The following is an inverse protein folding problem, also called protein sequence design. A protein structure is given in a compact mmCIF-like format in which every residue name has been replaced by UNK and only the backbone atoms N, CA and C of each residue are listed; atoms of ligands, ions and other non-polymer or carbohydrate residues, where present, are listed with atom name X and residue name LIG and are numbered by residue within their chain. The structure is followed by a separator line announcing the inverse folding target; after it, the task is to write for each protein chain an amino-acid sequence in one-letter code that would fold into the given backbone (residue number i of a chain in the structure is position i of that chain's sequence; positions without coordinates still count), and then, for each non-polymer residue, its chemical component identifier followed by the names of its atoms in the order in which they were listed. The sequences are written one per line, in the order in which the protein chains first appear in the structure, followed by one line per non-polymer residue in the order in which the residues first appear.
data_IF_219422468225
#
_entry.id   IF_219422468225
#
_cell.length_a   1.000
_cell.length_b   1.000
_cell.length_c   1.000
_cell.angle_alpha   90.00
_cell.angle_beta   90.00
_cell.angle_gamma   90.00
#
_symmetry.space_group_name_H-M   'P 1'
#
loop_
_entity.id
_entity.type
_entity.pdbx_description
1 polymer ?
#
# COMPACT_ATOMS: atom_id res chain seq x y z
N UNK A 1 -47.52 53.10 40.06
CA UNK A 1 -46.66 51.53 39.85
C UNK A 1 -45.00 51.59 39.32
N UNK A 2 -44.30 50.87 40.21
CA UNK A 2 -43.13 50.87 40.12
C UNK A 2 -42.48 49.07 39.11
N UNK A 3 -41.94 49.45 38.16
CA UNK A 3 -41.65 48.26 37.41
C UNK A 3 -39.78 48.11 38.55
N UNK A 4 -39.99 46.91 38.85
CA UNK A 4 -38.81 46.09 38.57
C UNK A 4 -38.55 45.68 37.45
N UNK A 5 -37.24 45.99 36.88
CA UNK A 5 -36.50 44.55 35.89
C UNK A 5 -35.64 44.35 36.93
N UNK A 6 -36.20 43.11 36.90
CA UNK A 6 -35.24 41.53 36.73
C UNK A 6 -34.00 41.42 35.97
N UNK A 7 -32.90 41.54 36.53
CA UNK A 7 -31.59 41.14 35.43
C UNK A 7 -31.27 39.71 35.49
N UNK A 8 -31.95 38.94 34.92
CA UNK A 8 -31.44 37.39 34.77
C UNK A 8 -29.97 37.47 34.64
N UNK A 9 -28.74 37.13 35.79
CA UNK A 9 -27.80 36.68 35.42
C UNK A 9 -27.30 35.28 34.70
N UNK A 10 -27.10 35.12 33.86
CA UNK A 10 -26.87 33.64 32.67
C UNK A 10 -25.70 33.55 33.01
N UNK A 11 -25.39 32.80 34.15
CA UNK A 11 -23.63 32.25 34.23
C UNK A 11 -23.45 31.38 33.20
N UNK A 12 -23.07 31.52 32.14
CA UNK A 12 -21.77 31.10 31.44
C UNK A 12 -20.95 29.82 31.88
N UNK A 13 -21.05 28.71 32.85
CA UNK A 13 -19.93 28.21 32.92
C UNK A 13 -19.96 27.31 31.80
N UNK A 14 -18.12 28.13 30.97
CA UNK A 14 -17.69 27.55 30.18
C UNK A 14 -16.74 26.55 31.20
N UNK A 15 -17.47 25.28 30.87
CA UNK A 15 -16.50 24.01 30.68
C UNK A 15 -15.13 24.50 30.06
N UNK A 16 -14.09 25.01 30.52
CA UNK A 16 -13.16 25.00 29.96
C UNK A 16 -12.53 23.35 29.49
N UNK A 17 -13.17 23.19 28.28
CA UNK A 17 -12.42 21.80 27.63
C UNK A 17 -10.53 21.65 27.77
N UNK A 18 -10.63 20.79 28.67
CA UNK A 18 -8.90 20.72 29.11
C UNK A 18 -8.34 20.71 27.40
N UNK A 19 -7.03 21.14 27.08
CA UNK A 19 -6.69 20.93 25.86
C UNK A 19 -6.23 19.60 25.35
N UNK A 20 -6.74 18.82 25.09
CA UNK A 20 -5.89 17.09 24.50
C UNK A 20 -4.40 17.73 23.98
N UNK A 21 -3.05 16.74 25.09
CA UNK A 21 -1.51 17.13 24.53
C UNK A 21 -1.56 15.53 23.89
N UNK A 22 -0.12 15.48 23.28
CA UNK A 22 -0.01 14.67 22.78
C UNK A 22 0.18 12.94 23.62
N UNK A 23 0.53 11.74 23.66
CA UNK A 23 0.59 11.51 24.68
C UNK A 23 2.25 11.23 25.72
N UNK A 24 3.15 11.42 24.41
CA UNK A 24 4.39 11.45 24.60
C UNK A 24 5.01 10.07 24.67
N UNK A 25 4.45 8.85 24.36
CA UNK A 25 4.51 8.01 23.93
C UNK A 25 5.67 7.50 21.97
N UNK A 26 4.81 8.40 21.44
CA UNK A 26 5.10 8.15 19.69
C UNK A 26 5.46 9.36 19.48
N UNK A 27 6.44 9.39 18.26
CA UNK A 27 6.73 10.40 17.07
C UNK A 27 5.41 11.20 16.84
N UNK A 28 5.87 12.86 17.38
CA UNK A 28 4.66 13.73 17.09
C UNK A 28 5.19 14.24 15.49
N UNK A 29 4.17 14.24 14.95
CA UNK A 29 3.84 15.33 13.41
C UNK A 29 3.25 16.68 13.51
N UNK A 30 4.11 17.54 13.26
CA UNK A 30 3.45 19.02 13.59
C UNK A 30 3.16 19.35 12.27
N UNK A 31 1.97 19.71 12.05
CA UNK A 31 1.56 19.79 10.33
C UNK A 31 1.42 21.48 10.62
N UNK A 32 1.68 22.80 9.78
CA UNK A 32 1.05 23.71 9.95
C UNK A 32 0.76 24.57 8.15
N UNK A 33 -0.17 24.58 8.43
CA UNK A 33 -0.26 25.47 6.60
C UNK A 33 -0.43 27.20 7.32
N UNK A 34 0.04 27.21 5.74
CA UNK A 34 0.40 28.49 5.69
C UNK A 34 -1.22 30.02 6.42
N UNK A 35 -0.88 30.49 7.06
CA UNK A 35 -2.04 31.25 7.85
C UNK A 35 -3.02 30.72 8.50
N UNK A 36 -2.60 29.76 8.95
CA UNK A 36 -3.37 28.22 9.61
C UNK A 36 -4.91 27.87 9.12
N UNK A 37 -5.06 27.93 7.53
CA UNK A 37 -5.98 27.82 6.77
C UNK A 37 -6.51 26.55 7.05
N UNK A 38 -7.95 25.97 7.29
CA UNK A 38 -7.96 24.79 6.75
C UNK A 38 -7.76 23.58 5.90
N UNK A 39 -7.13 22.65 5.55
CA UNK A 39 -7.29 21.78 4.77
C UNK A 39 -8.58 21.11 4.67
N UNK A 40 -9.81 21.74 3.41
CA UNK A 40 -11.10 21.58 3.68
C UNK A 40 -11.21 20.50 2.11
N UNK A 41 -10.23 20.10 1.66
CA UNK A 41 -10.25 19.04 0.16
C UNK A 41 -9.42 18.15 -0.28
N UNK A 42 -9.64 17.48 -1.15
CA UNK A 42 -8.38 16.33 -1.08
C UNK A 42 -7.86 16.19 -2.72
N UNK A 43 -8.11 17.44 -3.78
CA UNK A 43 -7.34 17.73 -4.85
C UNK A 43 -6.56 18.57 -4.53
N UNK A 44 -6.58 20.11 -3.96
CA UNK A 44 -5.77 20.81 -3.79
C UNK A 44 -5.08 21.07 -2.88
N UNK A 45 -3.95 20.93 -2.85
CA UNK A 45 -2.54 21.44 -2.23
C UNK A 45 -2.50 23.05 -1.42
N UNK A 46 -2.73 22.69 0.21
CA UNK A 46 -2.45 24.18 0.56
C UNK A 46 -0.74 24.27 0.92
N UNK A 47 -0.37 25.17 1.19
CA UNK A 47 1.11 25.23 1.23
C UNK A 47 1.31 25.53 2.82
N UNK A 48 2.42 24.80 3.38
CA UNK A 48 2.73 24.81 5.07
C UNK A 48 3.75 24.32 5.21
N UNK A 49 4.06 24.08 6.38
CA UNK A 49 5.20 23.42 7.10
C UNK A 49 5.19 22.50 7.59
N UNK A 50 5.88 21.28 7.86
CA UNK A 50 5.81 20.09 9.04
C UNK A 50 7.28 19.68 9.45
N UNK A 51 7.46 19.07 10.62
CA UNK A 51 8.40 19.06 11.50
C UNK A 51 7.66 17.71 12.53
N UNK A 52 8.71 16.58 12.55
CA UNK A 52 8.53 15.54 13.48
C UNK A 52 9.59 15.50 14.58
N UNK A 53 8.61 15.59 15.72
CA UNK A 53 9.70 15.08 16.75
C UNK A 53 9.41 13.27 17.60
N UNK A 54 10.91 13.46 17.23
CA UNK A 54 10.81 11.31 17.50
C UNK A 54 10.63 11.15 18.89
N UNK A 55 10.58 12.12 19.66
CA UNK A 55 11.11 12.02 21.39
C UNK A 55 12.00 10.90 21.67
N UNK A 56 11.67 10.27 22.28
CA UNK A 56 12.38 8.90 22.73
C UNK A 56 12.12 7.72 22.16
N UNK A 57 11.48 7.43 21.01
CA UNK A 57 11.53 6.38 20.32
C UNK A 57 12.54 5.60 19.17
N UNK A 58 13.54 6.20 18.99
CA UNK A 58 14.98 6.21 18.62
C UNK A 58 14.94 6.32 16.98
N UNK A 59 13.78 7.44 16.75
CA UNK A 59 13.83 7.90 14.82
C UNK A 59 14.67 9.00 15.34
N UNK A 60 15.56 9.25 14.28
CA UNK A 60 15.71 10.81 14.16
C UNK A 60 14.64 12.28 13.97
N UNK A 61 15.00 12.90 14.29
CA UNK A 61 13.84 13.71 14.22
C UNK A 61 14.33 14.70 12.53
N UNK A 62 12.96 15.20 12.15
CA UNK A 62 12.83 15.72 10.80
C UNK A 62 12.56 17.07 11.10
N UNK A 63 13.02 18.32 10.73
CA UNK A 63 13.17 19.87 11.02
C UNK A 63 13.23 20.38 12.58
N UNK A 64 12.36 21.16 12.80
CA UNK A 64 12.39 21.23 14.41
C UNK A 64 10.81 22.46 14.48
N UNK A 65 10.52 23.19 15.45
CA UNK A 65 10.12 24.07 15.53
C UNK A 65 10.50 25.31 14.95
N UNK A 66 11.57 25.83 15.79
CA UNK A 66 12.56 26.99 14.63
C UNK A 66 13.08 26.65 13.07
N UNK A 67 12.71 25.24 12.79
CA UNK A 67 13.29 25.31 11.64
C UNK A 67 12.65 24.27 10.88
N UNK A 68 11.23 24.10 11.13
CA UNK A 68 10.01 23.32 10.19
C UNK A 68 10.44 23.24 8.58
N UNK A 69 10.64 21.70 7.83
CA UNK A 69 10.36 21.79 6.41
C UNK A 69 9.56 22.31 5.65
N UNK A 70 9.81 22.89 4.50
CA UNK A 70 8.55 23.22 3.60
C UNK A 70 7.99 22.26 3.06
N UNK A 71 6.18 21.63 2.85
CA UNK A 71 5.48 21.25 2.12
C UNK A 71 4.27 21.60 1.73
N UNK A 72 3.46 20.73 1.03
CA UNK A 72 2.57 21.21 0.14
C UNK A 72 1.33 19.82 0.95
N UNK A 73 0.32 20.41 1.31
CA UNK A 73 -0.56 19.44 2.16
C UNK A 73 -2.37 19.27 1.66
N UNK A 74 -2.45 18.46 1.87
CA UNK A 74 -3.86 18.39 0.98
C UNK A 74 -4.82 16.91 2.24
N UNK A 75 -6.33 17.20 2.03
CA UNK A 75 -6.92 15.75 2.43
C UNK A 75 -6.29 14.47 0.81
N UNK A 76 -6.64 13.45 1.67
CA UNK A 76 -6.78 12.16 0.52
C UNK A 76 -8.03 11.30 1.31
N UNK A 77 -8.17 9.55 0.20
CA UNK A 77 -9.05 8.77 0.56
C UNK A 77 -10.80 9.30 -0.17
N UNK A 78 -10.90 8.54 -0.36
CA UNK A 78 -12.76 8.74 -0.83
C UNK A 78 -13.64 8.13 0.21
N UNK A 79 -13.65 6.97 0.78
CA UNK A 79 -14.75 7.03 1.70
C UNK A 79 -13.93 7.55 3.50
N UNK A 80 -13.02 7.60 3.45
CA UNK A 80 -12.57 7.81 4.56
C UNK A 80 -12.23 9.30 5.00
N UNK A 81 -12.11 10.15 3.64
CA UNK A 81 -12.60 11.34 3.55
C UNK A 81 -13.87 12.27 3.88
N UNK A 82 -14.92 11.42 3.26
CA UNK A 82 -15.78 11.79 3.03
C UNK A 82 -16.74 11.42 4.50
N UNK A 83 -16.47 10.14 5.09
CA UNK A 83 -17.34 9.35 6.03
C UNK A 83 -16.89 9.47 7.42
N UNK A 84 -16.22 10.28 7.76
CA UNK A 84 -15.31 10.41 9.14
C UNK A 84 -14.99 12.31 9.09
N UNK A 85 -15.43 12.42 10.64
CA UNK A 85 -14.76 13.50 10.65
C UNK A 85 -13.15 13.79 10.98
N UNK A 86 -12.47 12.83 11.46
CA UNK A 86 -11.33 12.32 11.56
C UNK A 86 -10.88 12.15 10.26
N UNK A 87 -9.87 13.49 9.75
CA UNK A 87 -9.88 13.56 8.20
C UNK A 87 -7.70 12.64 7.71
N UNK A 88 -7.78 11.94 6.67
CA UNK A 88 -6.70 11.30 6.17
C UNK A 88 -5.74 12.85 5.94
N UNK A 89 -4.54 12.89 5.61
CA UNK A 89 -3.80 13.44 4.44
C UNK A 89 -2.82 13.17 3.91
N UNK A 90 -2.20 13.81 2.85
CA UNK A 90 -1.00 13.80 2.36
C UNK A 90 0.37 14.85 2.44
N UNK A 91 1.24 14.74 2.34
CA UNK A 91 2.15 15.70 2.60
C UNK A 91 3.00 15.72 1.71
N UNK A 92 3.02 16.30 0.92
CA UNK A 92 4.47 16.50 -0.26
C UNK A 92 5.66 17.71 0.39
N UNK A 93 6.44 16.83 0.49
CA UNK A 93 8.13 17.99 0.71
C UNK A 93 8.12 18.52 -0.30
N UNK A 94 9.15 19.50 -0.68
CA UNK A 94 9.37 20.13 -1.66
C UNK A 94 11.02 19.52 -2.23
N UNK A 95 11.40 18.81 -0.86
CA UNK A 95 12.90 17.85 -1.30
C UNK A 95 12.53 16.76 -0.81
N UNK A 96 13.14 16.08 -0.93
CA UNK A 96 12.95 14.18 -0.87
C UNK A 96 13.47 14.01 0.71
N UNK A 97 12.66 13.78 1.75
CA UNK A 97 13.21 13.35 2.66
C UNK A 97 13.00 12.16 3.64
N UNK A 98 13.71 11.50 4.02
CA UNK A 98 14.09 10.05 4.80
C UNK A 98 13.11 10.54 6.43
N UNK A 99 11.50 9.72 6.30
CA UNK A 99 11.09 10.05 7.44
C UNK A 99 10.90 8.36 8.63
N UNK A 100 11.37 8.94 9.80
CA UNK A 100 10.91 8.13 10.47
C UNK A 100 11.83 6.25 10.00
N UNK A 101 12.76 6.27 9.87
CA UNK A 101 13.61 5.23 9.50
C UNK A 101 13.09 5.24 7.71
N UNK A 102 12.18 5.30 7.32
CA UNK A 102 11.67 5.06 6.16
C UNK A 102 12.48 5.80 4.74
N UNK A 103 12.38 5.12 3.88
CA UNK A 103 13.83 5.70 2.00
C UNK A 103 12.99 7.33 2.12
N UNK A 104 14.31 7.63 1.62
CA UNK A 104 13.46 9.24 1.31
C UNK A 104 12.52 8.98 0.10
N UNK A 105 11.80 9.66 0.44
CA UNK A 105 10.57 10.14 -0.97
C UNK A 105 10.06 11.88 -0.43
N UNK A 106 9.17 12.30 -1.22
CA UNK A 106 8.56 14.33 -1.34
C UNK A 106 7.06 13.56 -0.70
N UNK A 107 6.60 11.84 -1.14
CA UNK A 107 5.32 12.47 -0.93
C UNK A 107 5.39 10.78 0.30
N UNK A 108 4.10 11.12 1.36
CA UNK A 108 3.75 10.55 1.91
C UNK A 108 1.93 10.91 2.94
N UNK A 109 1.99 9.44 3.54
CA UNK A 109 0.64 9.68 3.74
C UNK A 109 0.25 9.88 5.24
N UNK A 110 -0.32 10.13 5.80
CA UNK A 110 -1.36 9.69 7.34
C UNK A 110 -2.79 9.72 7.16
N UNK A 111 -2.34 8.02 7.38
CA UNK A 111 -3.65 7.47 7.57
C UNK A 111 -4.39 8.03 9.05
N UNK A 112 -5.83 8.14 8.77
CA UNK A 112 -6.40 8.38 10.05
C UNK A 112 -6.72 7.35 10.81
N UNK A 113 -7.10 6.33 10.45
CA UNK A 113 -7.73 4.89 11.31
C UNK A 113 -8.97 4.62 11.84
N UNK A 114 -9.66 5.97 11.58
CA UNK A 114 -11.14 6.09 11.96
C UNK A 114 -11.89 5.24 11.80
N UNK A 115 -12.01 4.19 10.97
CA UNK A 115 -13.13 3.35 10.08
C UNK A 115 -12.32 1.79 10.93
N UNK A 116 -10.75 1.88 11.50
CA UNK A 116 -10.92 0.85 11.95
C UNK A 116 -11.15 0.40 13.51
N UNK A 117 -11.77 -0.38 13.35
CA UNK A 117 -12.56 -0.82 14.63
C UNK A 117 -11.63 -2.13 15.84
N UNK A 118 -11.07 -2.76 15.35
CA UNK A 118 -9.65 -3.87 15.50
C UNK A 118 -8.50 -3.22 16.36
N UNK A 119 -8.35 -2.44 17.18
CA UNK A 119 -7.36 -1.73 17.79
C UNK A 119 -6.14 -0.70 16.68
N UNK A 120 -6.62 -0.29 15.28
CA UNK A 120 -5.97 0.45 14.38
C UNK A 120 -4.79 -0.80 13.77
N UNK A 121 -5.03 -1.88 13.55
CA UNK A 121 -4.32 -3.29 13.43
C UNK A 121 -4.69 -3.49 12.54
N UNK A 122 -5.78 -3.46 11.36
CA UNK A 122 -6.15 -3.81 10.12
C UNK A 122 -4.97 -3.48 9.08
N UNK A 123 -4.59 -2.56 8.55
CA UNK A 123 -3.17 -2.21 7.73
C UNK A 123 -1.95 -2.01 8.15
N UNK A 124 -1.48 -1.75 9.71
CA UNK A 124 -0.23 -2.59 9.84
C UNK A 124 -0.23 -4.08 9.90
N UNK A 125 -1.08 -4.63 10.17
CA UNK A 125 -0.69 -6.23 10.16
C UNK A 125 -0.42 -7.23 8.75
N UNK A 126 -1.64 -6.34 8.13
CA UNK A 126 -1.51 -6.74 6.40
C UNK A 126 0.04 -6.14 5.84
N UNK A 127 0.52 -5.02 6.37
CA UNK A 127 1.77 -4.93 6.06
C UNK A 127 2.92 -5.38 6.37
N UNK A 128 2.58 -6.02 7.62
CA UNK A 128 3.80 -7.37 8.19
C UNK A 128 3.36 -8.27 7.60
N UNK A 129 2.17 -8.97 6.97
CA UNK A 129 2.14 -10.23 6.68
C UNK A 129 2.69 -10.32 5.04
N UNK A 130 2.58 -9.07 4.50
CA UNK A 130 3.12 -8.78 2.80
C UNK A 130 4.60 -8.51 3.08
N UNK A 131 5.58 -7.81 4.13
CA UNK A 131 6.57 -8.02 4.46
C UNK A 131 7.17 -9.45 4.41
N UNK A 132 6.49 -10.42 5.62
CA UNK A 132 6.73 -11.74 5.45
C UNK A 132 7.04 -12.22 4.50
N UNK A 133 5.80 -12.63 3.72
CA UNK A 133 5.65 -13.22 2.49
C UNK A 133 6.74 -12.62 1.16
N UNK A 134 7.50 -11.31 1.59
CA UNK A 134 8.29 -10.91 0.72
C UNK A 134 7.61 -10.59 -0.84
N UNK A 135 6.64 -9.71 -0.62
CA UNK A 135 6.24 -9.02 -1.90
C UNK A 135 7.33 -8.24 -2.18
N UNK A 136 7.74 -7.93 -3.58
CA UNK A 136 8.86 -7.14 -3.82
C UNK A 136 9.17 -5.69 -3.35
N UNK A 137 7.54 -4.83 -2.75
CA UNK A 137 7.64 -3.95 -2.01
C UNK A 137 6.19 -3.67 -0.91
N UNK A 138 6.81 -3.48 -0.03
CA UNK A 138 5.34 -3.29 0.80
C UNK A 138 5.50 -1.79 1.87
N UNK A 139 4.45 -1.12 1.40
CA UNK A 139 4.84 0.56 2.38
C UNK A 139 5.23 0.31 3.73
N UNK A 140 5.89 1.21 3.94
CA UNK A 140 6.59 1.23 5.60
C UNK A 140 5.29 2.40 6.36
N UNK A 141 5.15 1.46 7.65
CA UNK A 141 3.89 2.26 8.13
C UNK A 141 4.39 2.23 9.54
N UNK A 142 4.50 3.68 10.24
CA UNK A 142 4.16 4.03 11.90
C UNK A 142 3.68 4.90 12.53
N UNK A 143 3.21 4.38 13.66
CA UNK A 143 2.54 5.23 14.09
C UNK A 143 2.80 6.49 14.93
N UNK A 144 2.04 7.47 15.00
CA UNK A 144 2.52 9.12 15.33
C UNK A 144 1.43 9.49 15.81
N UNK A 145 1.37 10.43 16.73
CA UNK A 145 0.54 11.55 17.07
C UNK A 145 0.47 13.03 16.23
N UNK A 146 -0.44 13.46 15.71
CA UNK A 146 -0.89 14.53 14.77
C UNK A 146 -1.09 15.67 15.71
N UNK A 147 -0.66 16.79 15.45
CA UNK A 147 -0.63 18.19 15.77
C UNK A 147 -1.11 18.66 14.23
N UNK A 148 -2.08 19.28 14.33
CA UNK A 148 -2.36 20.01 13.11
C UNK A 148 -2.83 21.84 13.52
N UNK A 149 -2.04 23.18 13.26
CA UNK A 149 -2.48 23.95 13.08
C UNK A 149 -2.63 24.29 14.89
N UNK A 150 -1.68 23.72 15.70
CA UNK A 150 -1.89 23.84 16.65
C UNK A 150 -2.57 23.35 17.65
N UNK A 151 -3.32 22.34 17.35
CA UNK A 151 -4.75 21.96 17.81
C UNK A 151 -4.39 19.90 17.38
N UNK A 152 -4.36 19.18 18.38
CA UNK A 152 -4.29 17.89 18.90
C UNK A 152 -5.17 16.86 17.73
N UNK A 153 -5.20 16.14 17.00
CA UNK A 153 -5.87 15.61 15.51
C UNK A 153 -5.59 13.97 16.73
N UNK A 154 -4.92 13.52 17.44
CA UNK A 154 -4.72 12.36 17.55
C UNK A 154 -4.19 11.34 17.05
N UNK A 155 -3.88 10.09 17.28
CA UNK A 155 -3.59 8.95 16.38
C UNK A 155 -3.57 8.93 15.27
N UNK A 156 -2.08 8.59 14.62
CA UNK A 156 -2.38 8.71 12.93
C UNK A 156 -1.21 7.57 12.14
N UNK A 157 -1.30 6.94 11.79
CA UNK A 157 -0.28 6.38 10.94
C UNK A 157 0.77 6.69 9.82
N UNK A 158 1.86 7.39 9.96
CA UNK A 158 2.28 7.96 8.83
C UNK A 158 2.93 6.55 7.96
N UNK A 159 2.76 6.76 6.50
CA UNK A 159 3.23 5.70 5.68
C UNK A 159 3.82 6.22 3.90
N UNK A 160 4.25 5.04 3.68
CA UNK A 160 4.84 5.77 2.40
C UNK A 160 3.70 5.71 1.57
N UNK A 161 3.83 6.62 0.42
CA UNK A 161 2.41 6.89 -0.58
C UNK A 161 2.73 5.82 -1.70
N UNK A 162 2.07 5.09 -1.65
CA UNK A 162 2.33 3.61 -3.51
C UNK A 162 2.63 4.99 -4.34
N UNK A 163 3.33 4.36 -5.01
CA UNK A 163 3.59 5.10 -6.33
C UNK A 163 5.15 4.39 -7.04
N UNK A 164 5.29 4.90 -8.29
CA UNK A 164 7.06 4.65 -9.06
C UNK A 164 7.95 4.92 -8.54
N UNK A 165 9.36 4.56 -7.91
CA UNK A 165 10.07 5.47 -7.44
C UNK A 165 11.20 4.05 -7.18
N UNK A 166 12.33 4.54 -7.38
CA UNK A 166 13.40 3.10 -6.90
C UNK A 166 13.47 2.63 -5.39
N UNK A 167 13.16 3.26 -4.62
CA UNK A 167 12.51 3.23 -2.77
C UNK A 167 11.48 2.44 -2.44
N UNK A 168 10.21 2.38 -3.56
CA UNK A 168 9.17 1.70 -3.49
C UNK A 168 9.21 1.21 -4.66
N UNK A 169 7.66 0.97 -6.02
CA UNK A 169 7.68 0.27 -6.86
C UNK A 169 8.68 0.39 -7.71
N UNK A 170 9.88 -0.29 -7.90
CA UNK A 170 10.83 -0.04 -8.23
C UNK A 170 10.84 -0.76 -9.81
N UNK A 171 9.87 0.29 -10.80
CA UNK A 171 10.17 -0.11 -12.14
C UNK A 171 10.54 1.32 -12.97
N UNK A 172 11.13 1.20 -14.22
CA UNK A 172 10.99 2.17 -14.95
C UNK A 172 9.84 2.76 -15.45
N UNK A 173 9.88 4.42 -15.25
CA UNK A 173 8.84 5.10 -14.97
C UNK A 173 8.77 5.32 -16.45
N UNK A 174 7.56 5.79 -16.99
CA UNK A 174 7.23 6.53 -18.42
C UNK A 174 7.03 7.65 -18.30
N UNK A 175 7.37 8.70 -19.17
CA UNK A 175 7.18 9.27 -19.61
C UNK A 175 5.58 10.18 -20.01
N UNK A 176 4.90 10.68 -19.77
CA UNK A 176 3.51 11.59 -19.98
C UNK A 176 3.80 11.35 -21.84
N UNK A 177 3.25 11.01 -22.32
CA UNK A 177 2.49 11.53 -24.03
C UNK A 177 3.78 10.75 -24.70
N UNK A 178 4.70 9.87 -23.67
CA UNK A 178 5.36 9.04 -24.50
C UNK A 178 4.93 8.27 -26.21
N UNK A 179 5.84 8.77 -27.07
CA UNK A 179 5.32 7.68 -27.83
C UNK A 179 6.25 6.57 -28.68
N UNK A 180 7.57 6.44 -27.43
CA UNK A 180 9.00 5.50 -27.88
C UNK A 180 7.91 4.04 -27.96
N UNK A 181 8.35 3.09 -29.01
CA UNK A 181 7.95 1.96 -28.96
C UNK A 181 8.22 1.38 -27.64
N UNK A 182 10.02 0.99 -27.01
CA UNK A 182 10.54 0.13 -26.89
C UNK A 182 10.33 1.02 -25.04
N UNK A 183 9.61 2.15 -25.27
CA UNK A 183 9.81 2.79 -23.86
C UNK A 183 7.90 2.59 -23.35
N UNK A 184 7.16 2.39 -23.88
CA UNK A 184 5.82 1.93 -23.47
C UNK A 184 5.68 0.71 -23.21
N UNK A 185 6.44 -0.29 -23.54
CA UNK A 185 6.16 -1.54 -23.24
C UNK A 185 6.09 -2.08 -21.94
N UNK A 186 6.30 -1.35 -20.58
CA UNK A 186 6.22 -1.43 -19.25
C UNK A 186 6.61 0.17 -18.34
N UNK A 187 6.79 0.27 -17.56
CA UNK A 187 6.36 1.24 -16.73
C UNK A 187 5.45 1.86 -16.07
N UNK A 188 4.31 0.80 -16.30
CA UNK A 188 2.90 1.05 -15.90
C UNK A 188 2.58 0.56 -14.40
N UNK A 189 1.51 1.40 -13.73
CA UNK A 189 0.77 0.46 -12.51
C UNK A 189 -0.29 1.40 -12.85
N UNK A 190 -1.38 0.68 -12.55
CA UNK A 190 -2.61 0.49 -12.54
C UNK A 190 -3.09 0.04 -11.63
N UNK A 191 -4.79 0.67 -11.47
CA UNK A 191 -5.59 0.23 -9.96
C UNK A 191 -7.24 -0.54 -10.27
N UNK A 192 -7.40 -1.71 -10.42
CA UNK A 192 -8.77 -2.04 -10.56
C UNK A 192 -9.29 -0.99 -9.30
N UNK A 193 -10.32 -0.05 -10.03
CA UNK A 193 -11.17 1.26 -8.46
C UNK A 193 -12.70 0.76 -8.97
N UNK A 194 -12.97 0.86 -7.89
CA UNK A 194 -14.57 1.47 -8.01
C UNK A 194 -15.20 3.11 -8.69
N UNK A 195 -13.98 3.90 -8.49
CA UNK A 195 -14.04 5.17 -8.52
C UNK A 195 -13.92 5.30 -10.25
N UNK A 196 -14.70 6.31 -10.65
CA UNK A 196 -14.38 6.35 -12.49
C UNK A 196 -13.32 7.67 -12.33
N UNK A 197 -12.52 7.75 -13.26
CA UNK A 197 -11.39 8.74 -13.64
C UNK A 197 -11.28 8.55 -15.40
N UNK A 198 -10.90 10.30 -15.45
CA UNK A 198 -11.02 10.30 -16.73
C UNK A 198 -9.77 9.22 -17.95
N UNK A 199 -8.81 8.72 -17.29
CA UNK A 199 -8.27 7.88 -17.58
C UNK A 199 -8.48 6.00 -17.64
N UNK A 200 -9.41 6.04 -17.47
CA UNK A 200 -9.58 4.52 -17.32
C UNK A 200 -9.84 3.64 -18.17
N UNK A 201 -10.10 2.84 -18.23
CA UNK A 201 -9.66 1.50 -19.32
C UNK A 201 -11.00 0.42 -18.63
N UNK A 202 -12.27 0.47 -20.00
CA UNK A 202 -13.59 -0.41 -19.30
C UNK A 202 -13.43 -1.48 -19.99
N UNK A 203 -13.57 -2.58 -19.77
CA UNK A 203 -13.61 -3.42 -20.51
C UNK A 203 -14.79 -4.89 -19.85
N UNK A 204 -15.78 -5.67 -20.29
CA UNK A 204 -16.21 -6.62 -19.56
C UNK A 204 -15.25 -7.91 -19.78
N UNK A 205 -15.31 -8.32 -18.69
CA UNK A 205 -14.61 -10.31 -18.49
C UNK A 205 -15.11 -10.57 -19.41
N UNK A 206 -14.72 -11.89 -19.58
CA UNK A 206 -15.36 -13.38 -20.10
C UNK A 206 -16.34 -14.14 -19.37
N UNK A 207 -16.66 -13.49 -18.04
CA UNK A 207 -17.75 -13.86 -17.67
C UNK A 207 -18.46 -12.49 -17.63
N UNK A 208 -18.88 -11.49 -18.45
CA UNK A 208 -19.55 -10.64 -18.50
C UNK A 208 -19.43 -9.32 -17.39
N UNK A 209 -18.46 -9.54 -16.25
CA UNK A 209 -18.38 -8.71 -14.85
C UNK A 209 -17.57 -7.06 -15.83
N UNK A 210 -18.55 -5.92 -16.04
CA UNK A 210 -17.60 -5.22 -15.78
C UNK A 210 -16.58 -4.36 -14.74
N UNK A 211 -15.49 -3.82 -15.69
CA UNK A 211 -14.26 -3.99 -14.79
C UNK A 211 -13.53 -2.39 -15.51
N UNK A 212 -13.15 -1.58 -14.18
CA UNK A 212 -12.29 -0.16 -14.45
C UNK A 212 -11.09 -0.13 -14.39
N UNK A 213 -10.05 -0.13 -14.93
CA UNK A 213 -8.97 0.13 -14.93
C UNK A 213 -8.56 1.39 -14.77
N UNK A 214 -7.90 2.15 -13.48
CA UNK A 214 -7.42 2.98 -13.27
C UNK A 214 -6.03 2.95 -14.04
N UNK A 215 -5.71 4.15 -14.24
CA UNK A 215 -4.39 4.72 -14.38
C UNK A 215 -3.66 5.33 -13.51
N UNK A 216 -2.75 4.61 -12.55
CA UNK A 216 -1.71 5.77 -11.77
C UNK A 216 -0.17 5.95 -12.46
N UNK A 217 -0.03 5.57 -13.29
CA UNK A 217 1.39 5.78 -13.51
C UNK A 217 1.36 5.63 -15.40
N UNK A 218 1.44 5.98 -16.68
CA UNK A 218 1.76 7.30 -16.14
C UNK A 218 0.63 8.12 -16.54
N UNK A 219 0.16 9.62 -15.84
CA UNK A 219 -0.77 10.22 -15.73
C UNK A 219 -1.42 10.77 -16.50
N UNK A 220 -0.65 10.80 -17.97
CA UNK A 220 -1.75 11.50 -19.57
C UNK A 220 -1.10 10.16 -20.03
N UNK A 221 -1.73 9.94 -21.03
CA UNK A 221 -1.53 9.15 -22.23
C UNK A 221 -1.32 9.57 -24.04
N UNK A 222 -0.11 9.48 -23.97
CA UNK A 222 -0.56 9.30 -25.44
C UNK A 222 -1.69 8.57 -26.28
N UNK A 223 -2.33 8.26 -27.34
CA UNK A 223 -2.71 7.60 -28.22
C UNK A 223 -1.93 6.37 -27.96
N UNK A 224 -1.04 6.20 -28.84
CA UNK A 224 0.00 4.81 -29.23
C UNK A 224 0.37 4.37 -27.26
N UNK A 225 0.24 5.00 -25.81
CA UNK A 225 0.22 4.20 -24.94
C UNK A 225 -1.31 3.56 -24.31
N UNK A 226 -2.18 4.10 -25.06
CA UNK A 226 -3.32 3.94 -24.88
C UNK A 226 -4.07 2.37 -25.44
N UNK A 227 -3.59 2.40 -26.52
CA UNK A 227 -3.67 0.95 -27.30
C UNK A 227 -2.80 0.06 -26.85
N UNK A 228 -1.63 0.60 -26.50
CA UNK A 228 -0.79 -0.05 -26.11
C UNK A 228 -1.14 -0.99 -24.51
N UNK A 229 -1.47 0.14 -23.59
CA UNK A 229 -2.32 -0.58 -22.31
C UNK A 229 -3.46 -1.40 -22.43
N UNK A 230 -4.58 -0.94 -23.24
CA UNK A 230 -5.93 -1.48 -23.36
C UNK A 230 -5.54 -3.22 -24.15
N UNK A 231 -4.79 -2.93 -25.12
CA UNK A 231 -4.38 -4.44 -25.67
C UNK A 231 -3.43 -5.50 -24.58
N UNK A 232 -2.43 -4.65 -23.80
CA UNK A 232 -1.87 -5.94 -22.57
C UNK A 232 -2.92 -5.95 -21.38
N UNK A 233 -3.82 -4.86 -21.11
CA UNK A 233 -5.16 -5.31 -20.14
C UNK A 233 -6.02 -6.26 -20.66
N UNK A 234 -6.04 -6.42 -22.37
CA UNK A 234 -6.59 -7.20 -22.71
C UNK A 234 -6.47 -8.61 -22.85
N UNK A 235 -4.82 -8.81 -23.44
CA UNK A 235 -4.04 -9.91 -22.99
C UNK A 235 -3.65 -10.57 -21.55
N UNK A 236 -3.71 -9.94 -20.33
CA UNK A 236 -4.18 -10.90 -19.63
C UNK A 236 -5.21 -11.05 -18.86
N UNK A 237 -6.49 -10.66 -19.00
CA UNK A 237 -7.45 -10.98 -18.90
C UNK A 237 -7.80 -12.48 -20.07
N UNK A 238 -7.47 -12.29 -21.27
CA UNK A 238 -7.47 -13.14 -21.64
C UNK A 238 -6.68 -14.65 -21.47
N UNK A 239 -5.50 -14.14 -20.90
CA UNK A 239 -4.31 -15.39 -20.18
C UNK A 239 -5.14 -15.88 -19.16
N UNK A 240 -6.19 -15.28 -18.53
CA UNK A 240 -6.93 -15.42 -17.14
C UNK A 240 -8.10 -16.94 -16.89
N UNK A 241 -8.45 -16.22 -18.49
CA UNK A 241 -9.70 -17.14 -18.92
C UNK A 241 -9.56 -18.34 -20.21
N UNK A 242 -8.00 -18.09 -20.19
CA UNK A 242 -7.49 -18.95 -21.58
C UNK A 242 -7.48 -20.54 -20.69
N UNK A 243 -7.14 -21.35 -21.32
CA UNK A 243 -6.75 -22.45 -21.17
C UNK A 243 -5.20 -23.49 -21.29
N UNK A 244 -4.19 -21.91 -21.11
CA UNK A 244 -2.97 -22.08 -21.31
C UNK A 244 -2.29 -22.00 -20.41
N UNK A 245 -1.79 -22.54 -19.16
CA UNK A 245 -1.13 -22.48 -18.07
C UNK A 245 0.97 -21.60 -18.57
N UNK A 246 1.30 -21.82 -19.43
CA UNK A 246 2.27 -21.32 -20.04
C UNK A 246 1.83 -19.75 -20.43
N UNK A 247 1.09 -19.62 -21.19
CA UNK A 247 0.81 -18.02 -21.54
C UNK A 247 0.26 -17.52 -20.61
N UNK A 248 -0.42 -17.97 -19.39
CA UNK A 248 -0.48 -16.83 -18.25
C UNK A 248 0.76 -16.84 -17.62
N UNK A 249 1.61 -17.76 -17.55
CA UNK A 249 3.08 -17.62 -16.59
C UNK A 249 3.77 -16.90 -17.63
N UNK A 250 3.57 -16.42 -18.75
CA UNK A 250 4.17 -15.82 -19.44
C UNK A 250 3.92 -14.45 -19.18
N UNK A 251 2.88 -13.85 -19.31
CA UNK A 251 1.79 -12.53 -18.81
C UNK A 251 2.16 -11.94 -17.57
N UNK A 252 1.77 -13.30 -16.52
CA UNK A 252 1.81 -12.75 -14.78
C UNK A 252 2.48 -13.77 -13.99
N UNK A 253 3.19 -12.57 -13.28
CA UNK A 253 4.10 -13.54 -12.21
C UNK A 253 3.39 -14.11 -11.29
N UNK A 254 3.16 -15.48 -11.39
CA UNK A 254 1.85 -16.15 -10.71
C UNK A 254 2.62 -16.31 -8.98
N UNK A 255 3.89 -16.15 -8.53
CA UNK A 255 3.88 -16.31 -7.32
C UNK A 255 3.91 -14.73 -6.77
N UNK A 256 4.10 -14.04 -7.53
CA UNK A 256 3.67 -12.73 -6.46
C UNK A 256 2.34 -12.58 -6.44
N UNK A 257 1.47 -12.55 -7.54
CA UNK A 257 0.25 -12.83 -7.76
C UNK A 257 -0.45 -13.83 -6.27
N UNK A 258 0.51 -14.85 -6.04
CA UNK A 258 -0.35 -15.91 -5.13
C UNK A 258 0.52 -15.39 -3.76
N UNK A 259 1.34 -14.44 -3.35
CA UNK A 259 1.72 -13.71 -2.09
C UNK A 259 0.70 -12.43 -1.90
N UNK A 260 0.26 -11.90 -3.08
CA UNK A 260 -0.80 -10.99 -3.02
C UNK A 260 -2.13 -11.19 -2.43
N UNK A 261 -2.21 -12.46 -3.23
CA UNK A 261 -3.81 -13.17 -2.79
C UNK A 261 -4.11 -13.84 -1.16
N UNK A 262 -2.65 -14.01 -0.69
CA UNK A 262 -2.84 -14.94 0.50
C UNK A 262 -2.34 -13.35 1.70
N UNK A 263 -1.99 -12.37 1.43
CA UNK A 263 -2.32 -11.71 2.22
C UNK A 263 -3.46 -11.01 2.54
N UNK A 264 -3.99 -10.86 1.68
CA UNK A 264 -5.25 -10.63 1.27
C UNK A 264 -6.66 -11.65 1.94
N UNK A 265 -6.45 -12.97 1.53
CA UNK A 265 -7.04 -14.26 2.23
C UNK A 265 -6.49 -14.35 3.77
N UNK A 266 -5.21 -14.10 4.47
CA UNK A 266 -5.02 -14.19 5.74
C UNK A 266 -5.81 -12.65 6.28
N UNK A 267 -5.95 -11.73 5.88
CA UNK A 267 -6.72 -10.80 6.30
C UNK A 267 -8.00 -10.39 6.03
N UNK A 268 -8.69 -11.50 5.47
CA UNK A 268 -10.31 -11.86 4.76
C UNK A 268 -10.51 -10.18 4.56
N UNK A 269 -9.75 -9.43 3.73
CA UNK A 269 -10.13 -8.56 2.95
C UNK A 269 -10.75 -8.58 2.23
N UNK A 270 -12.17 -8.04 2.05
CA UNK A 270 -13.57 -8.30 1.06
C UNK A 270 -13.29 -7.20 -0.36
N UNK A 271 -12.82 -6.16 -0.01
CA UNK A 271 -12.62 -5.14 -1.15
C UNK A 271 -11.14 -5.31 -1.90
N UNK A 272 -10.33 -6.36 -1.45
CA UNK A 272 -8.91 -6.39 -2.28
C UNK A 272 -9.27 -6.83 -3.81
N UNK A 273 -9.99 -6.49 -4.62
CA UNK A 273 -10.01 -6.93 -6.13
C UNK A 273 -10.76 -6.34 -6.68
N UNK A 274 -11.56 -5.57 -6.18
CA UNK A 274 -12.62 -4.57 -6.76
C UNK A 274 -12.36 -2.83 -6.15
N UNK A 275 -11.18 -2.81 -5.57
CA UNK A 275 -10.69 -1.85 -4.94
C UNK A 275 -9.64 -1.86 -4.46
N UNK A 276 -8.76 -0.29 -4.91
CA UNK A 276 -7.38 -0.42 -4.41
C UNK A 276 -6.42 -1.59 -4.93
N UNK A 277 -6.70 -2.75 -5.76
CA UNK A 277 -6.12 -3.42 -6.25
C UNK A 277 -5.16 -2.90 -7.29
N UNK A 278 -4.03 -2.91 -6.86
CA UNK A 278 -2.89 -2.26 -7.44
C UNK A 278 -1.94 -3.84 -8.59
N UNK A 279 -1.71 -3.04 -9.54
CA UNK A 279 -1.06 -4.69 -10.78
C UNK A 279 0.00 -3.13 -11.21
N UNK A 280 1.16 -3.87 -11.41
CA UNK A 280 2.16 -3.03 -12.39
C UNK A 280 3.43 -4.16 -12.84
N UNK A 281 3.91 -3.42 -14.33
CA UNK A 281 4.64 -3.66 -15.25
C UNK A 281 6.00 -3.28 -15.38
N UNK A 282 7.03 -3.56 -15.55
CA UNK A 282 8.29 -2.82 -15.81
C UNK A 282 8.54 -3.20 -17.34
N UNK A 283 9.46 -2.22 -17.99
CA UNK A 283 9.73 -2.62 -19.33
C UNK A 283 10.55 -3.81 -19.43
N UNK A 284 9.87 -4.01 -20.76
CA UNK A 284 10.60 -5.65 -21.36
C UNK A 284 12.25 -4.96 -21.55
N UNK A 285 13.30 -6.21 -21.24
CA UNK A 285 14.48 -5.73 -21.29
C UNK A 285 14.96 -7.19 -22.30
N UNK A 286 16.33 -6.96 -22.98
CA UNK A 286 16.91 -7.49 -23.21
C UNK A 286 16.77 -8.95 -24.08
N UNK A 287 15.25 -8.23 -24.69
CA UNK A 287 14.37 -9.64 -25.69
C UNK A 287 13.52 -11.02 -24.38
N UNK A 288 13.18 -9.92 -22.76
CA UNK A 288 12.70 -10.93 -22.05
C UNK A 288 11.37 -9.77 -21.98
N UNK A 289 10.20 -10.08 -22.01
CA UNK A 289 9.08 -9.96 -22.06
C UNK A 289 8.89 -9.65 -20.27
N UNK A 290 8.91 -8.93 -19.61
CA UNK A 290 8.48 -8.26 -17.85
C UNK A 290 6.86 -8.63 -17.72
N UNK A 291 6.43 -9.38 -16.61
CA UNK A 291 5.27 -9.73 -16.06
C UNK A 291 4.23 -9.26 -15.47
N UNK A 292 2.97 -8.82 -15.75
CA UNK A 292 2.35 -8.28 -14.50
C UNK A 292 2.37 -8.80 -13.26
N UNK A 293 2.15 -7.78 -12.27
CA UNK A 293 2.47 -8.36 -10.82
C UNK A 293 1.25 -7.35 -10.23
N UNK A 294 0.74 -8.62 -9.30
CA UNK A 294 0.02 -7.88 -8.30
C UNK A 294 0.56 -7.40 -7.20
N UNK A 295 -0.26 -5.81 -6.63
CA UNK A 295 0.69 -5.09 -5.48
C UNK A 295 1.10 -3.62 -5.96
N UNK A 296 1.48 -3.13 -5.57
CA UNK A 296 1.47 -3.47 -3.55
C UNK A 296 -0.14 -3.49 -2.99
N UNK A 297 0.00 -4.16 -1.90
CA UNK A 297 -1.06 -4.19 -0.97
C UNK A 297 -1.37 -3.00 -0.62
N UNK A 298 -2.57 -2.28 -0.17
CA UNK A 298 -2.64 -1.54 0.21
C UNK A 298 -4.19 -1.58 0.85
N UNK A 299 -5.03 -0.57 1.84
CA UNK A 299 -6.17 -0.70 2.00
C UNK A 299 -6.75 -1.02 2.53
N UNK A 300 -6.64 -1.79 3.91
CA UNK A 300 -7.33 -3.07 4.34
C UNK A 300 -8.29 -2.76 5.59
N UNK A 301 -9.28 -1.46 5.70
CA UNK A 301 -10.29 -0.85 5.89
C UNK A 301 -11.31 -2.04 6.14
N UNK A 302 -11.58 -2.52 5.24
CA UNK A 302 -12.50 -3.83 5.90
C UNK A 302 -11.91 -4.98 5.73
N UNK A 303 -10.54 -5.28 6.24
CA UNK A 303 -10.29 -6.74 7.08
C UNK A 303 -11.11 -7.08 7.61
N UNK A 304 -11.46 -8.26 8.04
CA UNK A 304 -11.95 -9.10 8.95
C UNK A 304 -13.47 -8.12 9.32
N UNK A 305 -14.10 -7.77 8.52
CA UNK A 305 -15.55 -7.02 8.51
C UNK A 305 -16.69 -8.07 8.14
N UNK A 306 -16.59 -9.24 7.33
CA UNK A 306 -17.02 -10.13 6.94
C UNK A 306 -17.46 -11.62 7.90
N UNK A 307 -16.20 -11.72 8.71
CA UNK A 307 -16.05 -12.86 9.58
C UNK A 307 -16.54 -14.45 9.29
N UNK A 308 -16.35 -14.67 7.68
CA UNK A 308 -17.50 -15.97 6.91
C UNK A 308 -16.41 -16.59 6.94
N UNK A 309 -16.90 -18.26 7.08
CA UNK A 309 -15.85 -19.02 6.53
C UNK A 309 -15.73 -19.93 5.22
N UNK A 310 -15.27 -18.62 4.38
CA UNK A 310 -15.30 -18.30 2.80
C UNK A 310 -14.19 -17.97 2.23
N UNK A 311 -13.80 -18.70 1.04
CA UNK A 311 -13.09 -17.63 0.01
C UNK A 311 -13.30 -15.29 0.15
N UNK A 312 -12.62 -14.85 0.09
CA UNK A 312 -13.01 -13.46 -0.07
C UNK A 312 -13.75 -13.31 -1.54
N UNK A 313 -13.28 -14.23 -2.59
CA UNK A 313 -13.60 -14.02 -3.93
C UNK A 313 -15.22 -14.58 -4.18
N UNK A 314 -15.48 -15.17 -3.20
CA UNK A 314 -16.72 -16.31 -2.87
C UNK A 314 -18.34 -15.27 -2.29
N UNK A 315 -17.86 -13.92 -1.62
CA UNK A 315 -18.92 -12.80 -1.32
C UNK A 315 -19.29 -12.34 -2.24
N UNK A 316 -20.97 -12.02 -2.20
CA UNK A 316 -21.63 -11.92 -2.37
C UNK A 316 -21.99 -10.55 -3.11
N UNK A 317 -21.39 -9.41 -2.24
CA UNK A 317 -21.18 -7.89 -1.98
C UNK A 317 -20.23 -7.58 -2.82
N UNK A 318 -19.53 -8.11 -3.21
CA UNK A 318 -18.06 -7.01 -3.80
C UNK A 318 -17.57 -7.85 -5.41
N UNK A 319 -17.83 -7.28 -6.62
CA UNK A 319 -17.23 -8.47 -7.68
C UNK A 319 -15.49 -8.43 -6.90
N UNK A 320 -15.42 -9.93 -7.56
CA UNK A 320 -13.51 -10.34 -7.03
C UNK A 320 -13.09 -10.39 -9.02
N UNK A 321 -12.66 -9.69 -9.51
CA UNK A 321 -12.80 -9.48 -10.88
C UNK A 321 -11.10 -10.22 -10.53
N UNK A 322 -11.29 -11.16 -11.35
CA UNK A 322 -9.60 -12.33 -11.82
C UNK A 322 -9.95 -13.11 -11.05
N UNK A 323 -9.53 -12.60 -9.74
CA UNK A 323 -9.18 -13.85 -8.60
C UNK A 323 -10.02 -15.10 -8.89
N UNK A 324 -11.38 -15.08 -8.94
CA UNK A 324 -12.46 -16.37 -8.98
C UNK A 324 -11.93 -17.28 -10.19
N UNK A 325 -11.52 -16.61 -11.17
CA UNK A 325 -10.94 -17.25 -12.15
C UNK A 325 -9.37 -18.12 -11.77
N UNK A 326 -8.48 -17.26 -11.67
CA UNK A 326 -7.13 -17.42 -10.97
C UNK A 326 -7.15 -18.38 -9.70
N UNK A 327 -8.12 -18.57 -9.08
CA UNK A 327 -7.97 -19.36 -7.94
C UNK A 327 -8.29 -20.79 -8.76
N UNK A 328 -9.09 -21.05 -9.39
CA UNK A 328 -8.97 -22.62 -10.53
C UNK A 328 -7.96 -22.99 -10.90
N UNK A 329 -6.77 -22.30 -11.53
CA UNK A 329 -5.84 -22.50 -12.03
C UNK A 329 -4.74 -23.09 -11.24
N UNK A 330 -4.54 -24.77 -11.56
CA UNK A 330 -3.68 -25.39 -10.33
C UNK A 330 -2.43 -24.87 -9.98
N UNK A 331 -1.21 -24.12 -11.22
CA UNK A 331 -0.63 -23.31 -11.20
C UNK A 331 -0.70 -22.26 -10.31
N UNK A 332 -1.59 -21.85 -9.91
CA UNK A 332 -1.98 -20.42 -8.98
C UNK A 332 -2.14 -21.45 -7.38
N UNK A 333 -2.81 -22.36 -7.48
CA UNK A 333 -3.52 -23.42 -6.81
C UNK A 333 -2.00 -23.47 -5.95
N UNK A 334 -0.98 -24.37 -6.62
CA UNK A 334 0.65 -24.53 -5.96
C UNK A 334 0.91 -23.94 -5.35
N UNK A 335 1.23 -22.60 -6.06
CA UNK A 335 1.91 -21.32 -5.86
C UNK A 335 1.38 -20.84 -4.03
N UNK A 336 0.32 -20.84 -4.33
CA UNK A 336 -0.71 -20.21 -3.24
C UNK A 336 -0.46 -21.49 -2.18
N UNK A 337 -0.68 -22.53 -2.02
CA UNK A 337 -0.43 -23.40 -1.22
C UNK A 337 1.42 -23.50 -0.65
N UNK A 338 2.00 -23.23 -1.54
CA UNK A 338 3.79 -23.21 -1.26
C UNK A 338 3.79 -21.93 -0.17
N UNK A 339 3.38 -20.58 -0.65
CA UNK A 339 3.06 -19.12 0.13
C UNK A 339 2.67 -19.52 1.29
N UNK A 340 1.64 -20.54 1.41
CA UNK A 340 1.18 -20.79 2.29
C UNK A 340 1.80 -21.89 3.64
N UNK A 341 1.92 -22.25 3.02
CA UNK A 341 3.44 -23.09 3.97
C UNK A 341 4.20 -22.68 4.27
N UNK A 342 5.18 -21.63 4.15
CA UNK A 342 5.88 -20.40 4.33
C UNK A 342 5.05 -19.92 5.41
N UNK A 343 4.14 -18.92 5.15
CA UNK A 343 3.70 -18.54 6.45
C UNK A 343 3.28 -18.62 7.68
N UNK A 344 2.42 -20.42 7.24
CA UNK A 344 1.82 -21.15 8.04
C UNK A 344 3.31 -21.49 8.84
N UNK A 345 3.99 -22.31 8.54
CA UNK A 345 5.39 -22.25 9.50
C UNK A 345 6.50 -21.86 10.14
N UNK A 346 6.90 -20.46 9.55
CA UNK A 346 7.77 -19.48 9.91
C UNK A 346 7.33 -18.43 10.01
N UNK A 347 6.04 -17.76 9.92
CA UNK A 347 5.34 -16.48 10.21
C UNK A 347 4.24 -16.26 11.21
N UNK A 348 3.94 -16.75 11.03
CA UNK A 348 2.28 -16.59 11.95
C UNK A 348 2.11 -16.31 13.08
N UNK A 349 3.28 -17.23 13.94
CA UNK A 349 3.14 -16.86 15.19
C UNK A 349 4.16 -15.59 15.28
N UNK A 350 4.63 -15.48 14.88
CA UNK A 350 5.98 -13.98 14.90
C UNK A 350 4.75 -13.05 13.94
N UNK A 351 3.93 -12.95 13.38
CA UNK A 351 2.90 -12.13 12.78
C UNK A 351 1.94 -11.62 14.05
N UNK A 352 1.71 -12.57 14.70
CA UNK A 352 0.63 -12.42 15.77
C UNK A 352 1.04 -11.73 17.22
N UNK A 353 2.46 -12.06 17.34
CA UNK A 353 3.16 -11.14 18.72
C UNK A 353 3.24 -10.28 17.97
N UNK A 354 3.98 -9.72 16.96
CA UNK A 354 4.47 -8.29 16.38
C UNK A 354 2.83 -7.40 16.16
N UNK A 355 1.21 -8.15 16.19
CA UNK A 355 0.19 -7.50 16.22
C UNK A 355 -0.05 -7.06 18.03
N UNK A 356 0.34 -8.06 18.68
CA UNK A 356 -0.14 -7.70 19.75
C UNK A 356 0.90 -6.64 20.74
N UNK A 357 2.57 -6.67 20.05
CA UNK A 357 3.03 -5.53 20.48
C UNK A 357 3.06 -4.26 20.23
N UNK A 358 2.46 -4.32 18.77
CA UNK A 358 2.18 -3.19 18.21
C UNK A 358 1.11 -2.34 18.83
N UNK A 359 -0.24 -3.06 19.20
CA UNK A 359 -1.73 -2.35 19.68
C UNK A 359 -0.88 -2.09 21.07
N UNK A 360 -0.20 -2.82 21.82
CA UNK A 360 0.16 -1.98 23.27
C UNK A 360 0.82 -0.89 23.13
N UNK A 361 1.71 -0.56 22.37
CA UNK A 361 2.20 0.89 21.64
C UNK A 361 1.75 1.38 21.51
N UNK A 362 0.45 1.32 21.04
CA UNK A 362 -0.73 2.32 20.88
C UNK A 362 -1.30 2.89 21.97
N UNK A 363 -1.65 1.95 22.90
CA UNK A 363 -2.45 2.14 24.20
C UNK A 363 -3.04 3.85 25.02
N UNK A 364 -1.67 4.54 25.36
CA UNK A 364 -2.25 5.78 25.56
C UNK A 364 -2.43 6.53 24.17
N UNK A 365 -2.05 6.23 23.31
CA UNK A 365 -2.23 7.31 22.39
C UNK A 365 -3.50 7.25 21.58
N UNK A 366 -4.05 6.01 21.87
CA UNK A 366 -5.59 5.41 21.60
C UNK A 366 -6.72 6.01 22.50
N UNK A 367 -6.02 6.08 23.67
CA UNK A 367 -7.44 6.66 24.99
C UNK A 367 -7.33 8.23 24.19
N UNK A 368 -6.25 9.04 24.35
CA UNK A 368 -6.46 10.27 23.80
C UNK A 368 -6.59 10.31 22.54
N UNK A 369 -6.75 9.65 21.55
CA UNK A 369 -7.63 9.89 20.01
C UNK A 369 -9.21 9.65 20.09
N UNK A 370 -9.48 8.83 21.09
CA UNK A 370 -11.17 8.78 21.32
C UNK A 370 -11.86 10.08 22.21
N UNK A 371 -11.05 10.56 23.18
CA UNK A 371 -10.85 11.94 23.87
C UNK A 371 -10.95 13.16 22.85
N UNK A 372 -10.72 13.42 21.68
CA UNK A 372 -10.55 14.00 20.59
C UNK A 372 -12.22 13.76 19.79
N UNK A 373 -12.24 12.52 19.25
CA UNK A 373 -13.03 12.22 18.36
C UNK A 373 -14.52 11.18 18.84
N UNK A 374 -14.43 10.70 20.03
CA UNK A 374 -15.64 10.07 20.53
C UNK A 374 -16.79 11.04 20.07
N UNK A 375 -17.79 10.41 19.77
CA UNK A 375 -19.13 10.61 19.25
C UNK A 375 -19.37 12.15 18.22
N UNK A 376 -18.03 12.09 17.08
CA UNK A 376 -18.34 12.16 15.97
C UNK A 376 -18.80 11.05 14.27
N UNK A 377 -18.82 11.64 13.85
CA UNK A 377 -19.50 10.96 12.91
C UNK A 377 -18.60 9.63 12.14
N UNK A 378 -19.21 8.65 12.58
CA UNK A 378 -18.47 7.30 12.26
C UNK A 378 -17.28 6.88 13.10
N UNK A 379 -16.23 7.45 13.91
CA UNK A 379 -15.21 6.85 14.36
C UNK A 379 -15.25 5.45 15.25
N UNK A 380 -14.77 5.08 15.34
CA UNK A 380 -14.41 3.25 15.55
C UNK A 380 -13.48 3.96 17.27
N UNK A 381 -14.62 3.62 18.05
CA UNK A 381 -13.28 3.95 19.44
C UNK A 381 -12.58 2.75 19.90
N UNK A 382 -11.41 2.79 20.02
CA UNK A 382 -10.36 2.22 20.18
C UNK A 382 -9.87 2.42 21.86
N UNK A 383 -10.38 3.13 22.74
CA UNK A 383 -9.91 3.02 23.54
C UNK A 383 -9.53 2.28 25.03
N UNK A 384 -10.41 1.08 24.68
CA UNK A 384 -9.85 -0.20 24.92
C UNK A 384 -8.52 -1.17 24.24
N UNK A 385 -7.78 -0.54 24.34
CA UNK A 385 -6.97 -1.03 23.14
C UNK A 385 -7.10 -2.78 23.60
N UNK A 386 -6.72 -2.92 25.05
CA UNK A 386 -6.50 -4.46 25.33
C UNK A 386 -8.00 -5.66 24.63
N UNK A 387 -8.84 -5.11 24.38
CA UNK A 387 -10.23 -5.87 24.31
C UNK A 387 -10.28 -5.91 22.33
N UNK A 388 -9.77 -4.91 22.24
CA UNK A 388 -9.58 -4.61 20.60
C UNK A 388 -8.52 -5.04 19.47
N UNK A 389 -7.72 -5.44 20.76
CA UNK A 389 -6.58 -6.16 19.92
C UNK A 389 -6.81 -7.64 20.21
N UNK A 390 -7.19 -7.67 21.34
CA UNK A 390 -8.02 -9.38 21.51
C UNK A 390 -8.78 -10.04 20.76
N UNK A 391 -9.85 -8.89 20.13
CA UNK A 391 -11.00 -9.28 18.93
C UNK A 391 -9.88 -9.56 18.10
N UNK A 392 -9.09 -8.46 17.48
CA UNK A 392 -8.28 -8.83 16.35
C UNK A 392 -7.92 -9.93 16.36
N UNK A 393 -6.83 -10.95 17.67
CA UNK A 393 -6.17 -11.56 17.63
C UNK A 393 -7.13 -12.75 17.27
N UNK A 394 -8.45 -12.84 17.81
CA UNK A 394 -9.55 -14.09 17.61
C UNK A 394 -9.79 -13.75 16.64
N UNK A 395 -10.15 -13.24 15.74
CA UNK A 395 -10.60 -13.07 13.96
C UNK A 395 -9.22 -13.88 13.65
N UNK A 396 -8.00 -12.93 13.42
CA UNK A 396 -6.50 -13.88 12.86
C UNK A 396 -6.58 -15.02 13.01
N UNK A 397 -6.72 -15.73 14.63
CA UNK A 397 -6.52 -17.02 14.86
C UNK A 397 -7.77 -18.11 14.17
N UNK A 398 -8.81 -17.40 14.07
CA UNK A 398 -9.64 -18.04 13.52
C UNK A 398 -10.03 -18.20 11.78
N UNK A 399 -9.35 -17.06 11.35
CA UNK A 399 -8.91 -16.77 10.04
C UNK A 399 -7.88 -18.16 9.40
N UNK A 400 -6.75 -18.33 10.15
CA UNK A 400 -5.55 -19.06 9.85
C UNK A 400 -6.18 -20.38 10.43
N UNK A 401 -7.06 -20.84 11.21
CA UNK A 401 -7.53 -22.15 11.30
C UNK A 401 -8.01 -22.79 10.32
N UNK A 402 -9.36 -21.77 9.88
CA UNK A 402 -9.95 -21.90 8.64
C UNK A 402 -9.41 -21.76 7.62
N UNK A 403 -8.20 -21.44 7.05
CA UNK A 403 -7.36 -21.71 6.07
C UNK A 403 -6.58 -22.64 6.15
N UNK A 404 -6.47 -23.30 7.29
CA UNK A 404 -5.61 -24.79 7.50
C UNK A 404 -6.28 -25.79 7.28
N UNK A 405 -8.16 -25.59 7.52
CA UNK A 405 -8.36 -26.88 7.02
C UNK A 405 -8.65 -27.05 5.21
N UNK A 406 -8.73 -25.76 4.73
CA UNK A 406 -8.72 -25.58 3.49
C UNK A 406 -7.52 -26.33 2.61
N UNK A 407 -6.29 -25.69 3.01
CA UNK A 407 -5.03 -26.00 2.72
C UNK A 407 -4.03 -27.43 3.66
N UNK A 408 -4.70 -27.86 4.66
CA UNK A 408 -3.58 -28.47 5.72
C UNK A 408 -2.35 -27.31 6.33
N UNK A 409 -1.03 -27.98 6.09
CA UNK A 409 0.21 -27.41 6.33
C UNK A 409 0.70 -26.77 5.06
N UNK A 410 0.08 -26.90 3.60
CA UNK A 410 0.51 -26.27 2.68
C UNK A 410 1.58 -27.29 1.73
N UNK A 411 1.84 -26.87 0.71
CA UNK A 411 2.83 -27.35 0.13
C UNK A 411 4.47 -27.06 0.40
N UNK A 412 5.39 -27.89 0.90
CA UNK A 412 6.61 -27.68 1.36
C UNK A 412 7.25 -27.04 -0.19
N UNK A 413 7.71 -25.92 -0.05
CA UNK A 413 8.70 -25.14 -1.29
C UNK A 413 9.33 -26.28 -1.99
N UNK A 414 9.33 -26.43 -3.56
CA UNK A 414 11.17 -27.44 -3.38
C UNK A 414 12.11 -26.33 -3.60
N UNK A 415 13.34 -27.26 -2.69
CA UNK A 415 14.13 -26.15 -2.51
C UNK A 415 14.34 -25.58 -3.59
N UNK A 416 14.48 -24.75 -4.38
CA UNK A 416 15.36 -23.89 -4.89
C UNK A 416 16.44 -24.59 -4.84
N UNK A 417 16.88 -25.67 -5.98
CA UNK A 417 17.82 -26.09 -5.77
C UNK A 417 19.01 -24.96 -5.83
N UNK A 418 20.20 -24.72 -5.06
CA UNK A 418 20.51 -23.51 -4.70
C UNK A 418 21.20 -23.42 -6.36
N UNK A 419 20.53 -22.35 -7.02
CA UNK A 419 20.69 -22.20 -8.11
C UNK A 419 22.06 -21.85 -8.40
N UNK A 420 23.18 -22.47 -8.81
CA UNK A 420 24.60 -22.74 -8.67
C UNK A 420 24.77 -21.20 -8.72
N UNK A 421 25.05 -20.33 -7.43
CA UNK A 421 25.18 -19.34 -7.34
C UNK A 421 26.22 -19.01 -8.51
N UNK A 422 26.06 -18.37 -9.46
CA UNK A 422 27.25 -18.20 -10.52
C UNK A 422 27.77 -17.14 -9.60
N UNK A 423 28.57 -17.36 -8.77
CA UNK A 423 29.32 -16.74 -7.73
C UNK A 423 29.62 -15.06 -8.77
N UNK A 424 29.00 -14.21 -9.09
CA UNK A 424 29.36 -13.36 -9.91
C UNK A 424 30.61 -12.71 -10.45
N UNK A 425 31.63 -13.96 -9.33
CA UNK A 425 33.18 -13.60 -9.30
C UNK A 425 33.38 -14.76 -10.30
N UNK A 426 32.43 -15.07 -11.46
CA UNK A 426 32.42 -15.99 -12.42
C UNK A 426 32.24 -15.83 -13.70
N UNK A 427 31.17 -15.20 -13.57
CA UNK A 427 30.95 -14.65 -15.15
C UNK A 427 32.18 -13.97 -15.56
N UNK A 428 33.46 -14.42 -16.42
CA UNK A 428 34.06 -14.18 -17.44
C UNK A 428 33.48 -12.64 -18.79
N UNK A 429 32.69 -12.15 -18.57
CA UNK A 429 31.87 -11.24 -18.97
C UNK A 429 32.05 -9.62 -18.13
N UNK A 430 32.68 -8.62 -19.30
CA UNK A 430 33.52 -7.95 -19.23
C UNK A 430 33.17 -6.57 -19.59
N UNK A 431 32.77 -5.41 -19.91
CA UNK A 431 32.49 -4.09 -21.15
C UNK A 431 33.90 -3.84 -21.55
N UNK A 432 34.45 -3.82 -22.38
CA UNK A 432 35.50 -2.99 -23.03
C UNK A 432 35.03 -1.76 -24.12
N UNK A 433 35.46 -0.93 -23.92
CA UNK A 433 35.37 0.48 -24.62
C UNK A 433 36.64 0.75 -25.10
N UNK A 434 36.70 0.07 -26.96
CA UNK A 434 37.76 0.04 -28.37
C UNK A 434 36.82 1.32 -28.88
N UNK A 435 37.90 1.93 -29.26
CA UNK A 435 38.02 3.38 -30.38
C UNK A 435 36.31 3.43 -30.30
N UNK A 436 35.92 4.22 -28.62
CA UNK A 436 34.84 4.81 -28.76
C UNK A 436 33.50 3.99 -28.63
N UNK A 437 33.59 2.72 -29.37
CA UNK A 437 32.14 1.85 -29.04
C UNK A 437 32.40 0.60 -28.15
N UNK A 438 31.73 0.40 -27.39
CA UNK A 438 30.86 -0.76 -26.10
C UNK A 438 31.03 -2.14 -26.72
N UNK A 439 31.88 -3.20 -26.20
CA UNK A 439 31.79 -4.15 -27.04
C UNK A 439 32.08 -4.98 -25.46
N UNK A 440 30.97 -6.51 -25.20
CA UNK A 440 30.91 -7.18 -24.49
C UNK A 440 32.06 -8.25 -24.37
N UNK A 441 32.86 -8.69 -23.54
CA UNK A 441 33.66 -10.04 -23.81
C UNK A 441 33.11 -10.86 -22.75
N UNK A 442 32.78 -12.00 -23.30
CA UNK A 442 32.09 -12.90 -22.65
C UNK A 442 32.93 -14.84 -23.32
N UNK A 443 33.68 -15.17 -21.85
CA UNK A 443 34.32 -16.34 -21.64
C UNK A 443 35.58 -16.55 -23.18
N UNK A 444 36.23 -15.01 -23.13
CA UNK A 444 37.60 -14.82 -24.00
C UNK A 444 37.13 -14.36 -25.37
N UNK A 445 35.32 -14.25 -25.77
CA UNK A 445 35.07 -13.54 -26.81
C UNK A 445 34.37 -12.80 -27.02
N UNK A 446 34.74 -11.44 -27.91
CA UNK A 446 34.22 -10.55 -28.02
C UNK A 446 32.58 -10.14 -28.53
N UNK A 447 31.73 -9.36 -28.09
CA UNK A 447 30.53 -9.32 -28.36
C UNK A 447 29.69 -7.92 -29.35
N UNK A 448 29.45 -7.35 -30.26
CA UNK A 448 28.99 -6.06 -30.05
C UNK A 448 28.01 -5.86 -29.06
N UNK A 449 27.41 -4.85 -29.09
CA UNK A 449 26.06 -4.84 -28.03
C UNK A 449 25.00 -4.82 -29.18
N UNK A 450 24.67 -5.42 -30.39
CA UNK A 450 23.89 -5.99 -30.52
C UNK A 450 23.77 -7.86 -30.81
N UNK A 451 25.17 -8.77 -29.84
CA UNK A 451 24.98 -9.70 -29.35
C UNK A 451 25.73 -10.79 -30.63
N UNK A 452 26.54 -9.88 -31.26
CA UNK A 452 27.11 -10.19 -32.57
C UNK A 452 28.39 -10.45 -32.27
N UNK A 453 28.82 -11.56 -32.91
CA UNK A 453 30.18 -11.61 -32.05
C UNK A 453 31.41 -11.14 -33.47
N UNK A 454 32.63 -10.69 -32.55
CA UNK A 454 33.42 -9.27 -32.95
C UNK A 454 34.66 -10.34 -33.20
N UNK A 455 35.58 -10.48 -34.58
CA UNK A 455 36.79 -11.19 -34.35
C UNK A 455 37.78 -9.95 -33.90
N UNK A 456 38.91 -10.42 -33.09
CA UNK A 456 39.96 -9.75 -32.52
C UNK A 456 40.78 -8.32 -33.52
#
# INVERSE_FOLDING_TARGET
MKKYIVFLWVCLLSAGMQAVNPSGTLPIVYMTTNSGQAITDKENYVPGTVYIDPLSTGYAALGSSSAPLTAQLKGRGNWTWSGFDKKPYKIKFDAKQKVLGMPKNKHWVLIAGADDWLGYLKNPVGFMISKALGLRWTPGIVPVELVLNGNYQGLYFLTEHVRVDKNRVNIQEQEDLCTNADSITGGWMVEIDNYWSENNIEFNENNGQHVMVSLDVPEVLSNVQRDYIVHQIEALNNAIYGNSSATLEQILDIEEAAKFYLVQEIMEDCESYHGSCKLYKDRDSLGMVDKWKFGPVWDFGNAYDRHAERWIYDGPTWPQYWIGQLATWPVFQKAVKEQWWIYYHQYKDTIKQQAIDFANQLTEAAKLDAQVWEGTSNFRNNSNMADRRDDFIDRYNWRINWLYKQWGEGIQPEEKGEGVETNPTNIESRKILRNGQLYIMYKGQMYNVQGRRVEN
#
